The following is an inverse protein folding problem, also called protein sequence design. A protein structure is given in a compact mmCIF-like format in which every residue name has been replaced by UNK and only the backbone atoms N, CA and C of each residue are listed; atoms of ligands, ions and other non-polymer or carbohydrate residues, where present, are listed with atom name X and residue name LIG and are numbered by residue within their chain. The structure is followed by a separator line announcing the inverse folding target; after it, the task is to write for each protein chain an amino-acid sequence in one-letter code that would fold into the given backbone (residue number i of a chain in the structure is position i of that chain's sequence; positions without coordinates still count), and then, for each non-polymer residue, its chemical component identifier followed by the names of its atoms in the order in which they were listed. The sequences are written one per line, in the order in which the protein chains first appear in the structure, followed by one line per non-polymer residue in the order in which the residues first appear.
data_IF_542623402393
#
_entry.id   IF_542623402393
#
_cell.length_a   1.000
_cell.length_b   1.000
_cell.length_c   1.000
_cell.angle_alpha   90.00
_cell.angle_beta   90.00
_cell.angle_gamma   90.00
#
_symmetry.space_group_name_H-M   'P 1'
#
loop_
_entity.id
_entity.type
_entity.pdbx_description
1 polymer ?
#
# COMPACT_ATOMS: atom_id res chain seq x y z
N UNK A 1 5.50 -11.98 7.47
CA UNK A 1 5.02 -10.99 6.40
C UNK A 1 3.92 -11.28 5.61
N UNK A 2 2.77 -10.50 5.50
CA UNK A 2 1.84 -10.94 4.94
C UNK A 2 2.70 -11.19 3.62
N UNK A 3 2.59 -12.34 2.78
CA UNK A 3 3.19 -12.59 1.54
C UNK A 3 2.31 -11.32 0.57
N UNK A 4 2.94 -10.69 -0.71
CA UNK A 4 2.24 -10.23 -1.89
C UNK A 4 1.56 -11.60 -2.63
N UNK A 5 0.32 -11.08 -2.88
CA UNK A 5 -0.43 -11.69 -3.90
C UNK A 5 -0.89 -10.86 -4.91
N UNK A 6 -0.58 -12.04 -5.67
CA UNK A 6 -0.56 -12.49 -7.04
C UNK A 6 -1.94 -11.47 -7.80
N UNK A 7 -2.10 -10.36 -8.62
CA UNK A 7 -3.01 -9.61 -9.11
C UNK A 7 -2.86 -9.65 -10.31
N UNK A 8 -4.10 -9.40 -11.39
CA UNK A 8 -3.79 -9.90 -13.06
C UNK A 8 -4.87 -8.82 -13.68
N UNK A 9 -4.47 -8.24 -14.35
CA UNK A 9 -4.82 -6.80 -15.42
C UNK A 9 -4.81 -7.26 -16.71
N UNK A 10 -5.91 -6.35 -17.33
CA UNK A 10 -6.27 -6.23 -18.82
C UNK A 10 -5.10 -5.59 -19.96
N UNK A 11 -4.88 -4.64 -19.02
CA UNK A 11 -4.16 -3.48 -19.43
C UNK A 11 -2.95 -2.29 -18.92
N UNK A 12 -2.46 -3.14 -18.16
CA UNK A 12 -1.34 -2.98 -17.04
C UNK A 12 -1.49 -1.49 -16.48
N UNK A 13 -3.36 -1.58 -16.00
CA UNK A 13 -3.11 -0.30 -15.13
C UNK A 13 -4.07 -1.13 -13.96
N UNK A 14 -5.37 -1.69 -14.45
CA UNK A 14 -5.87 -1.93 -13.41
C UNK A 14 -5.91 -3.34 -13.02
N UNK A 15 -5.67 -3.30 -12.26
CA UNK A 15 -5.05 -5.24 -11.43
C UNK A 15 -5.83 -4.91 -10.37
N UNK A 16 -7.12 -6.07 -11.15
CA UNK A 16 -8.67 -5.78 -9.99
C UNK A 16 -8.65 -7.40 -9.77
N UNK A 17 -8.40 -8.66 -10.74
CA UNK A 17 -8.33 -9.99 -10.67
C UNK A 17 -6.77 -10.30 -9.83
N UNK A 18 -7.89 -11.31 -8.39
CA UNK A 18 -6.71 -12.18 -7.74
C UNK A 18 -6.07 -13.37 -8.40
N UNK A 19 -6.31 -14.02 -9.94
CA UNK A 19 -5.78 -15.23 -10.00
C UNK A 19 -6.19 -15.11 -12.02
N UNK A 20 -5.37 -15.39 -12.90
CA UNK A 20 -5.82 -15.33 -14.07
C UNK A 20 -6.93 -16.19 -14.40
N UNK A 21 -7.89 -17.28 -13.55
CA UNK A 21 -8.99 -17.57 -13.88
C UNK A 21 -10.27 -16.29 -13.55
N UNK A 22 -10.16 -15.48 -12.94
CA UNK A 22 -11.34 -14.54 -12.81
C UNK A 22 -10.62 -13.61 -13.21
N UNK A 23 -10.20 -13.10 -14.25
CA UNK A 23 -9.48 -12.60 -15.14
C UNK A 23 -10.32 -12.96 -16.38
N UNK A 24 -9.58 -14.12 -16.71
CA UNK A 24 -10.23 -15.00 -17.84
C UNK A 24 -12.11 -15.31 -17.73
N UNK A 25 -12.68 -15.34 -16.78
CA UNK A 25 -14.17 -15.45 -16.43
C UNK A 25 -14.66 -14.19 -16.67
N UNK A 26 -14.00 -12.83 -16.33
CA UNK A 26 -14.70 -11.52 -16.91
C UNK A 26 -14.31 -10.93 -17.93
N UNK A 27 -13.63 -11.72 -19.23
CA UNK A 27 -13.29 -10.72 -19.99
C UNK A 27 -13.73 -11.98 -21.44
N UNK A 28 -14.87 -11.99 -22.09
CA UNK A 28 -14.74 -13.06 -22.88
C UNK A 28 -13.87 -12.81 -24.41
N UNK A 29 -13.04 -11.73 -24.23
CA UNK A 29 -13.03 -11.28 -25.92
C UNK A 29 -11.58 -11.69 -25.83
N UNK A 30 -10.51 -12.14 -24.66
CA UNK A 30 -9.40 -12.66 -24.72
C UNK A 30 -9.08 -14.50 -25.19
N UNK A 31 -8.40 -14.15 -26.52
CA UNK A 31 -7.35 -14.62 -27.23
C UNK A 31 -6.50 -15.71 -27.29
N UNK A 32 -5.82 -16.77 -27.75
CA UNK A 32 -4.45 -17.49 -27.40
C UNK A 32 -3.56 -16.09 -28.14
N UNK A 33 -2.66 -15.98 -27.71
CA UNK A 33 -1.44 -14.76 -27.77
C UNK A 33 -1.59 -13.37 -27.43
N UNK A 34 -3.09 -13.29 -26.88
CA UNK A 34 -3.39 -12.33 -26.08
C UNK A 34 -2.09 -11.91 -25.21
N UNK A 35 -2.19 -10.52 -24.88
CA UNK A 35 -1.03 -9.91 -23.64
C UNK A 35 -2.09 -9.69 -22.41
N UNK A 36 -1.83 -9.78 -21.36
CA UNK A 36 -2.11 -10.15 -20.35
C UNK A 36 -1.35 -9.70 -19.56
N UNK A 37 -1.71 -8.67 -18.05
CA UNK A 37 -0.39 -8.45 -17.50
C UNK A 37 -0.32 -9.32 -15.89
N UNK A 38 0.52 -9.33 -15.17
CA UNK A 38 0.51 -10.17 -13.70
C UNK A 38 1.24 -9.18 -12.86
N UNK A 39 1.47 -9.01 -11.85
CA UNK A 39 2.13 -8.30 -10.68
C UNK A 39 1.55 -9.00 -9.10
N UNK A 40 2.49 -8.19 -8.67
CA UNK A 40 2.30 -8.42 -7.15
C UNK A 40 1.49 -7.50 -6.05
N UNK A 41 0.51 -7.78 -5.18
CA UNK A 41 0.27 -6.46 -4.69
C UNK A 41 0.59 -6.90 -3.21
N UNK A 42 0.72 -5.57 -2.66
CA UNK A 42 1.04 -5.05 -1.67
C UNK A 42 0.03 -4.71 -0.65
N UNK A 43 -0.22 -4.73 0.42
CA UNK A 43 -0.55 -3.77 0.94
C UNK A 43 0.12 -2.80 1.86
N UNK A 44 0.09 -1.39 2.24
CA UNK A 44 0.75 -0.55 2.53
C UNK A 44 0.40 -1.02 4.39
N UNK A 45 1.39 -1.00 5.11
CA UNK A 45 1.49 -1.52 6.71
C UNK A 45 1.19 0.48 7.46
N UNK A 46 0.81 0.40 8.61
CA UNK A 46 0.20 1.36 8.95
C UNK A 46 1.13 2.42 9.45
N UNK A 47 2.61 2.10 9.52
CA UNK A 47 3.76 2.99 9.59
C UNK A 47 4.15 3.53 8.14
N UNK A 48 3.73 3.19 7.01
CA UNK A 48 3.78 3.92 5.64
C UNK A 48 2.67 5.01 5.28
N UNK A 49 1.45 4.94 6.13
CA UNK A 49 0.66 5.99 6.05
C UNK A 49 0.50 7.04 7.42
N UNK A 50 1.19 6.85 8.37
CA UNK A 50 1.13 7.65 9.40
C UNK A 50 2.59 7.11 10.46
N UNK A 51 3.32 7.63 11.15
CA UNK A 51 3.84 7.34 12.28
C UNK A 51 4.09 8.35 13.30
N UNK A 52 4.80 8.34 14.51
CA UNK A 52 5.11 8.89 15.15
C UNK A 52 5.60 10.25 14.96
N UNK A 53 6.68 10.51 14.41
CA UNK A 53 7.94 11.33 13.81
C UNK A 53 6.68 12.48 13.34
N UNK A 54 5.73 11.77 12.07
CA UNK A 54 4.99 12.92 11.32
C UNK A 54 4.14 13.40 12.08
N UNK A 55 3.54 13.27 13.59
CA UNK A 55 3.33 14.13 14.28
C UNK A 55 3.96 14.95 15.32
N UNK A 56 5.15 14.32 15.31
CA UNK A 56 6.05 14.98 15.96
C UNK A 56 7.07 16.38 15.40
N UNK A 57 6.63 16.09 14.20
CA UNK A 57 7.76 17.00 13.16
C UNK A 57 6.51 17.89 13.22
N UNK A 58 5.47 17.76 13.17
CA UNK A 58 3.77 18.86 13.12
C UNK A 58 4.03 19.44 14.17
N UNK A 59 4.41 18.90 15.13
CA UNK A 59 3.89 19.82 16.49
C UNK A 59 5.37 20.46 16.29
N UNK A 60 6.38 20.28 16.08
CA UNK A 60 7.90 20.99 16.10
C UNK A 60 8.00 22.21 15.09
N UNK A 61 7.17 22.10 13.71
CA UNK A 61 6.66 23.14 13.28
C UNK A 61 5.88 24.37 13.55
N UNK A 62 4.84 23.48 14.38
CA UNK A 62 3.80 24.73 14.83
C UNK A 62 4.43 25.48 16.25
N UNK A 63 5.44 24.33 16.58
CA UNK A 63 6.11 25.60 17.79
C UNK A 63 6.70 26.43 17.04
N UNK A 64 7.82 26.00 16.36
CA UNK A 64 8.46 26.99 15.56
C UNK A 64 7.57 28.10 15.24
N UNK A 65 6.62 27.91 14.47
CA UNK A 65 5.52 29.25 13.73
C UNK A 65 5.41 30.31 15.08
N UNK A 66 4.84 29.58 16.19
CA UNK A 66 4.74 30.21 17.47
C UNK A 66 5.68 31.09 18.16
N UNK A 67 6.83 29.96 18.75
CA UNK A 67 7.66 31.07 19.17
C UNK A 67 9.35 30.84 18.77
N UNK A 68 9.39 30.67 17.45
CA UNK A 68 11.04 30.96 16.46
C UNK A 68 11.66 30.03 17.27
N UNK A 69 12.46 31.16 17.22
CA UNK A 69 13.89 30.52 18.03
C UNK A 69 13.99 29.79 19.56
N UNK A 70 12.76 30.26 20.31
CA UNK A 70 12.22 30.49 21.64
C UNK A 70 11.66 28.69 21.62
N UNK A 71 11.14 28.42 20.70
CA UNK A 71 10.70 27.07 20.50
C UNK A 71 11.92 25.91 20.07
N UNK A 72 13.10 25.56 19.95
CA UNK A 72 13.85 25.36 19.66
C UNK A 72 14.04 23.91 20.67
N UNK A 73 14.61 23.19 19.90
CA UNK A 73 14.36 22.08 20.63
C UNK A 73 12.87 21.14 21.12
N UNK A 74 11.54 22.54 21.16
CA UNK A 74 10.83 21.68 21.25
C UNK A 74 9.48 20.64 20.37
N UNK A 75 9.16 19.68 20.78
CA UNK A 75 8.58 19.38 21.68
C UNK A 75 9.51 17.65 22.94
N UNK A 76 10.86 18.01 22.11
CA UNK A 76 11.54 17.64 23.06
C UNK A 76 11.48 16.01 24.09
N UNK A 77 11.16 15.22 22.90
CA UNK A 77 10.01 13.85 23.29
C UNK A 77 11.07 12.32 23.96
N UNK A 78 11.14 11.56 24.77
CA UNK A 78 11.67 10.06 24.94
C UNK A 78 10.98 9.29 24.02
N UNK A 79 12.07 8.68 23.69
CA UNK A 79 11.69 7.41 23.53
C UNK A 79 10.80 6.69 23.51
N UNK A 80 10.56 6.62 24.74
CA UNK A 80 9.18 5.76 25.63
C UNK A 80 7.54 6.28 25.00
N UNK A 81 7.79 7.87 25.60
CA UNK A 81 6.77 8.46 24.76
C UNK A 81 6.67 8.45 23.12
N UNK A 82 7.21 8.38 22.22
CA UNK A 82 7.45 8.07 20.93
C UNK A 82 6.51 7.25 20.69
N UNK A 83 7.08 5.78 21.46
CA UNK A 83 6.89 4.60 20.74
C UNK A 83 5.31 4.33 21.87
N UNK A 84 5.20 4.71 22.32
CA UNK A 84 3.86 4.64 23.23
C UNK A 84 2.79 5.62 22.13
N UNK A 85 3.25 7.14 21.30
CA UNK A 85 2.72 7.39 20.18
C UNK A 85 2.45 6.58 19.20
N UNK A 86 3.29 5.95 18.79
CA UNK A 86 3.40 5.23 17.34
C UNK A 86 2.41 4.18 17.49
N UNK A 87 2.56 3.24 18.77
CA UNK A 87 1.84 2.41 18.91
C UNK A 87 0.30 2.59 18.59
N UNK A 88 0.23 3.54 19.77
CA UNK A 88 -1.71 4.37 19.34
C UNK A 88 -1.66 4.61 17.44
N UNK A 89 -0.67 5.23 17.49
CA UNK A 89 -1.08 5.78 15.95
C UNK A 89 -1.21 4.29 15.07
N UNK A 90 -1.05 3.38 15.07
CA UNK A 90 -0.78 2.09 14.38
C UNK A 90 -1.71 1.33 14.90
N UNK A 91 -2.43 1.51 15.56
CA UNK A 91 -3.56 0.62 16.69
C UNK A 91 -4.58 1.58 16.36
N UNK A 92 -5.07 2.80 16.18
CA UNK A 92 -5.91 3.26 15.43
C UNK A 92 -6.52 3.35 13.94
N UNK A 93 -5.07 3.45 12.71
CA UNK A 93 -5.41 2.96 11.66
C UNK A 93 -6.06 1.88 11.44
N UNK A 94 -5.43 0.56 11.78
CA UNK A 94 -5.92 -0.47 11.89
C UNK A 94 -7.02 -0.78 12.48
N UNK A 95 -7.74 -0.16 13.44
CA UNK A 95 -9.10 -0.47 14.04
C UNK A 95 -10.36 0.57 13.28
N UNK A 96 -9.73 1.78 12.73
CA UNK A 96 -10.92 2.77 12.08
C UNK A 96 -10.48 2.90 10.50
N UNK A 97 -9.59 3.13 10.26
CA UNK A 97 -8.88 2.87 8.67
C UNK A 97 -8.20 1.77 7.91
N UNK A 98 -8.52 0.76 8.42
CA UNK A 98 -7.62 -0.63 8.07
C UNK A 98 -7.34 -0.34 6.30
N UNK A 99 -6.05 -0.36 5.51
CA UNK A 99 -5.73 -0.14 4.04
C UNK A 99 -6.81 -0.77 3.69
N UNK A 100 -7.76 -0.54 2.41
CA UNK A 100 -8.21 -0.97 1.39
C UNK A 100 -7.81 -1.15 -0.57
N UNK A 101 -6.50 -0.54 -0.03
CA UNK A 101 -5.94 -0.57 -1.47
C UNK A 101 -4.11 -1.31 -1.01
N UNK A 102 -3.91 -1.08 -2.07
CA UNK A 102 -2.35 -1.79 -2.37
C UNK A 102 -1.64 -0.85 -3.20
N UNK A 103 -0.40 -1.77 -3.71
CA UNK A 103 0.66 -1.17 -4.34
C UNK A 103 0.91 -2.30 -5.10
N UNK A 104 1.08 -2.20 -6.45
CA UNK A 104 1.29 -3.35 -7.93
C UNK A 104 3.10 -3.14 -8.01
N UNK A 105 3.63 -4.30 -7.98
CA UNK A 105 4.85 -4.13 -8.32
C UNK A 105 5.26 -5.57 -8.92
N UNK A 106 6.54 -5.68 -9.66
CA UNK A 106 7.24 -6.65 -10.64
C UNK A 106 6.00 -6.88 -11.67
N UNK A 107 5.86 -6.43 -12.15
CA UNK A 107 4.67 -6.36 -13.72
C UNK A 107 5.27 -7.17 -14.70
N UNK A 108 4.69 -8.03 -14.87
CA UNK A 108 5.37 -8.63 -16.21
C UNK A 108 3.87 -9.12 -17.16
N UNK A 109 4.33 -9.36 -19.01
CA UNK A 109 3.22 -9.30 -19.34
C UNK A 109 3.19 -11.01 -19.53
N UNK A 110 1.79 -11.57 -19.65
CA UNK A 110 1.60 -12.81 -19.56
C UNK A 110 0.99 -13.31 -20.85
N UNK A 111 1.35 -14.00 -22.51
CA UNK A 111 0.95 -14.09 -23.18
C UNK A 111 0.07 -15.41 -23.16
N UNK A 112 -1.33 -15.23 -23.61
CA UNK A 112 -2.16 -16.20 -23.09
C UNK A 112 -2.02 -17.49 -24.34
N UNK A 113 -2.18 -18.70 -23.62
CA UNK A 113 -1.51 -20.06 -24.77
C UNK A 113 -2.95 -20.76 -24.30
N UNK A 114 -2.93 -21.42 -25.56
CA UNK A 114 -4.43 -22.25 -25.20
C UNK A 114 -4.36 -23.07 -23.67
N UNK A 115 -3.34 -23.21 -23.19
CA UNK A 115 -3.57 -23.98 -22.09
C UNK A 115 -4.23 -22.93 -20.87
N UNK A 116 -3.79 -21.72 -21.07
CA UNK A 116 -4.67 -20.65 -19.62
C UNK A 116 -6.26 -20.69 -20.37
N UNK A 117 -6.61 -21.12 -21.86
CA UNK A 117 -8.31 -20.91 -21.80
C UNK A 117 -9.03 -22.05 -21.87
N UNK A 118 -8.19 -23.05 -21.72
CA UNK A 118 -8.74 -24.75 -21.32
C UNK A 118 -9.22 -24.56 -19.97
N UNK A 119 -10.54 -24.70 -19.60
CA UNK A 119 -11.15 -24.76 -18.19
C UNK A 119 -11.34 -26.45 -17.93
#
# INVERSE_FOLDING_TARGET
MKESQECWSTDEENFRYDCLDDLLDSNDDLEVGGVVYVGNAKHPKPEQLCDADDIIDRISDNAWDIGGEYAEDYPNVTREAHQELDDFIKSWIMKHCPPNFYQVFDVREHVLTEEDLKK
#
